data_IF_740469738978
#
_entry.id   IF_740469738978
#
_cell.length_a   1.000
_cell.length_b   1.000
_cell.length_c   1.000
_cell.angle_alpha   90.00
_cell.angle_beta   90.00
_cell.angle_gamma   90.00
#
_symmetry.space_group_name_H-M   'P 1'
#
loop_
_entity.id
_entity.type
_entity.pdbx_description
1 polymer ?
#
# COMPACT_ATOMS: atom_id res chain seq x y z
N UNK A 1 22.67 2.90 -17.58
CA UNK A 1 23.50 3.57 -17.14
C UNK A 1 24.72 2.35 -16.51
N UNK A 2 26.22 2.36 -17.24
CA UNK A 2 26.86 1.31 -16.53
C UNK A 2 27.85 1.43 -15.56
N UNK A 3 27.39 2.27 -14.29
CA UNK A 3 28.47 2.90 -13.40
C UNK A 3 27.56 2.56 -11.96
N UNK A 4 27.94 2.16 -11.14
CA UNK A 4 27.68 2.26 -9.34
C UNK A 4 27.44 3.54 -8.99
N UNK A 5 26.23 3.88 -8.67
CA UNK A 5 26.13 5.06 -8.22
C UNK A 5 25.93 4.98 -6.78
N UNK A 6 26.57 6.56 -6.00
CA UNK A 6 26.43 6.18 -4.81
C UNK A 6 24.23 6.83 -4.52
N UNK A 7 24.30 6.28 -3.72
CA UNK A 7 22.50 6.99 -3.27
C UNK A 7 22.26 7.06 -2.41
N UNK A 8 21.47 8.01 -1.85
CA UNK A 8 20.75 8.60 -0.61
C UNK A 8 18.82 8.19 -0.40
N UNK A 9 18.68 7.14 0.12
CA UNK A 9 17.62 7.21 0.43
C UNK A 9 16.70 7.96 1.42
N UNK A 10 15.65 8.50 1.14
CA UNK A 10 14.85 8.86 2.53
C UNK A 10 13.97 8.53 3.21
N UNK A 11 13.76 7.49 4.05
CA UNK A 11 12.47 6.74 4.64
C UNK A 11 13.13 5.24 4.61
N UNK A 12 12.43 4.05 5.53
CA UNK A 12 12.85 2.53 5.22
C UNK A 12 11.22 1.90 5.44
N UNK A 13 10.01 2.85 4.77
CA UNK A 13 8.87 2.43 4.49
C UNK A 13 9.00 1.47 3.21
N UNK A 14 7.92 0.87 2.37
CA UNK A 14 8.09 -0.62 2.12
C UNK A 14 8.60 0.14 0.45
N UNK A 15 8.67 1.79 0.00
CA UNK A 15 9.10 2.71 -1.04
C UNK A 15 10.33 2.69 -0.90
N UNK A 16 10.65 2.72 0.28
CA UNK A 16 12.30 3.04 0.80
C UNK A 16 13.10 1.71 0.58
N UNK A 17 12.58 0.88 1.25
CA UNK A 17 13.02 -1.03 1.45
C UNK A 17 13.13 -1.05 0.11
N UNK A 18 11.61 -1.14 -1.04
CA UNK A 18 11.70 -1.79 -2.13
C UNK A 18 12.97 -1.13 -2.99
N UNK A 19 13.45 -0.11 -3.11
CA UNK A 19 14.32 0.77 -3.89
C UNK A 19 15.73 -0.06 -3.17
N UNK A 20 16.14 0.07 -2.05
CA UNK A 20 17.24 -0.18 -1.57
C UNK A 20 17.49 -2.01 -2.07
N UNK A 21 16.65 -2.82 -2.00
CA UNK A 21 16.52 -4.03 -2.55
C UNK A 21 16.60 -4.06 -4.20
N UNK A 22 15.80 -3.67 -4.55
CA UNK A 22 16.12 -3.46 -5.99
C UNK A 22 17.67 -2.97 -6.83
N UNK A 23 18.00 -1.44 -6.34
CA UNK A 23 19.05 -0.74 -6.65
C UNK A 23 20.66 -1.64 -6.07
N UNK A 24 20.01 -1.98 -4.88
CA UNK A 24 21.54 -3.09 -4.12
C UNK A 24 21.88 -4.14 -5.30
N UNK A 25 20.52 -4.70 -6.42
CA UNK A 25 20.71 -5.85 -6.81
C UNK A 25 21.68 -5.33 -7.97
N UNK A 26 21.27 -3.83 -8.40
CA UNK A 26 22.57 -3.87 -9.39
C UNK A 26 23.52 -3.43 -9.14
N UNK A 27 23.82 -3.14 -7.63
CA UNK A 27 25.32 -3.02 -7.72
C UNK A 27 25.31 -1.55 -7.06
N UNK A 28 24.38 -0.89 -7.00
CA UNK A 28 24.51 0.44 -6.37
C UNK A 28 24.63 0.33 -4.66
N UNK A 29 24.96 1.52 -4.33
CA UNK A 29 25.24 1.80 -2.93
C UNK A 29 24.64 2.77 -2.50
N UNK A 30 23.91 2.47 -1.42
CA UNK A 30 22.72 3.00 -0.42
C UNK A 30 23.01 3.74 0.89
N UNK A 31 22.66 4.80 1.05
CA UNK A 31 22.92 5.48 2.01
C UNK A 31 21.02 4.96 2.55
N UNK A 32 20.75 4.68 3.64
CA UNK A 32 19.54 5.06 3.86
C UNK A 32 18.92 5.23 5.15
N UNK A 33 18.12 6.07 5.07
CA UNK A 33 18.01 7.09 6.27
C UNK A 33 16.09 7.45 6.86
N UNK A 34 16.52 6.84 8.15
CA UNK A 34 15.04 6.42 8.52
C UNK A 34 15.14 7.33 10.18
N UNK A 35 14.12 7.82 10.30
CA UNK A 35 13.31 8.59 11.55
C UNK A 35 13.35 7.96 13.04
N UNK A 36 13.22 7.12 12.65
CA UNK A 36 12.33 6.18 13.72
C UNK A 36 13.95 5.37 14.62
N UNK A 37 14.39 5.67 15.80
CA UNK A 37 15.05 4.43 16.35
C UNK A 37 15.02 3.08 15.89
N UNK A 38 14.01 2.49 16.38
CA UNK A 38 13.22 1.46 16.18
C UNK A 38 12.28 1.25 14.72
N UNK A 39 13.07 1.20 13.88
CA UNK A 39 12.28 0.82 12.66
C UNK A 39 11.29 -0.03 12.76
N UNK A 40 10.21 -0.23 12.39
CA UNK A 40 9.10 -1.46 12.27
C UNK A 40 7.49 -1.05 11.60
N UNK A 41 6.85 -2.07 11.49
CA UNK A 41 5.61 -2.10 10.54
C UNK A 41 4.71 -1.23 10.96
N UNK A 42 3.99 0.25 10.59
CA UNK A 42 2.90 0.26 10.92
C UNK A 42 1.96 -0.01 10.02
N UNK A 43 0.45 -0.11 11.48
CA UNK A 43 -0.54 -0.58 10.74
C UNK A 43 -0.96 -2.21 10.60
N UNK A 44 -2.25 -2.36 10.02
CA UNK A 44 -2.55 -4.25 10.52
C UNK A 44 -2.26 -4.81 8.90
N UNK A 45 -2.95 -4.87 7.97
CA UNK A 45 -2.75 -5.56 6.33
C UNK A 45 -2.98 -4.82 5.59
N UNK A 46 -2.71 -4.84 4.44
CA UNK A 46 -3.40 -4.93 3.01
C UNK A 46 -3.50 -5.44 2.00
N UNK A 47 -4.04 -5.33 0.51
CA UNK A 47 -4.35 -6.19 -0.17
C UNK A 47 -2.91 -5.92 -1.17
N UNK A 48 -2.06 -6.70 -1.27
CA UNK A 48 -1.14 -6.83 -2.63
C UNK A 48 -1.65 -7.13 -4.18
N UNK A 49 -2.39 -6.13 -4.91
CA UNK A 49 -2.86 -6.67 -5.73
C UNK A 49 -1.99 -7.04 -7.46
N UNK A 50 -1.98 -8.07 -8.49
CA UNK A 50 -1.19 -8.24 -9.79
C UNK A 50 -0.36 -7.71 -9.58
N UNK A 51 -0.37 -6.08 -9.99
CA UNK A 51 0.98 -5.09 -10.33
C UNK A 51 1.89 -5.65 -9.15
N UNK A 52 1.38 -5.20 -7.92
CA UNK A 52 2.63 -5.11 -7.04
C UNK A 52 3.02 -6.85 -6.67
N UNK A 53 2.53 -7.47 -6.73
CA UNK A 53 3.02 -9.31 -6.45
C UNK A 53 3.57 -9.48 -7.87
N UNK A 54 4.11 -8.95 -9.13
CA UNK A 54 4.70 -8.76 -10.01
C UNK A 54 6.34 -8.30 -9.55
N UNK A 55 5.91 -7.61 -9.20
CA UNK A 55 7.40 -6.42 -8.32
C UNK A 55 8.19 -7.85 -7.38
N UNK A 56 6.83 -8.34 -6.40
CA UNK A 56 7.83 -9.00 -5.41
C UNK A 56 8.13 -10.20 -6.12
N UNK A 57 7.61 -10.83 -7.25
CA UNK A 57 8.03 -11.98 -8.68
C UNK A 57 9.66 -11.53 -8.87
N UNK A 58 9.53 -10.06 -9.47
CA UNK A 58 11.05 -9.48 -9.89
C UNK A 58 12.27 -9.74 -8.67
N UNK A 59 11.68 -9.24 -7.70
CA UNK A 59 12.88 -9.68 -7.00
C UNK A 59 12.91 -10.88 -5.74
N UNK A 60 12.68 -11.95 -6.51
CA UNK A 60 12.47 -13.21 -5.96
C UNK A 60 11.91 -13.41 -4.77
N UNK A 61 10.35 -12.79 -4.47
CA UNK A 61 10.22 -12.27 -2.85
C UNK A 61 8.42 -13.81 -3.11
N UNK A 62 8.50 -13.57 -4.35
CA UNK A 62 7.09 -14.22 -4.48
C UNK A 62 6.65 -15.71 -3.78
N UNK A 63 7.38 -16.47 -3.81
CA UNK A 63 7.60 -17.49 -3.29
C UNK A 63 7.19 -17.39 -1.50
N UNK A 64 7.96 -16.45 -0.70
CA UNK A 64 7.69 -15.94 0.06
C UNK A 64 6.52 -15.40 0.80
N UNK A 65 6.05 -14.81 -0.09
CA UNK A 65 4.85 -13.57 0.14
C UNK A 65 3.70 -14.61 -0.19
N UNK A 66 3.67 -15.39 -1.14
CA UNK A 66 2.88 -16.69 -0.79
C UNK A 66 2.45 -17.25 0.26
N UNK A 67 3.79 -18.00 0.80
CA UNK A 67 3.69 -18.63 2.30
C UNK A 67 3.24 -17.34 3.14
N UNK A 68 3.15 -16.59 3.36
CA UNK A 68 2.96 -15.44 4.58
C UNK A 68 1.79 -15.25 4.45
N UNK A 69 1.08 -14.88 2.91
CA UNK A 69 -0.16 -14.08 2.50
C UNK A 69 -1.35 -15.03 2.58
N UNK A 70 -2.44 -14.72 2.27
CA UNK A 70 -3.92 -15.00 2.24
C UNK A 70 -4.29 -14.80 0.90
N UNK A 71 -4.49 -15.38 -0.15
CA UNK A 71 -5.24 -15.40 -1.27
C UNK A 71 -6.54 -14.85 -1.45
N UNK A 72 -6.91 -13.81 -1.87
CA UNK A 72 -8.19 -13.38 -2.39
C UNK A 72 -8.63 -13.14 -3.62
N UNK A 73 -9.60 -13.74 -3.60
CA UNK A 73 -10.13 -14.02 -4.99
C UNK A 73 -11.42 -13.10 -5.55
N UNK A 74 -11.90 -12.64 -4.04
CA UNK A 74 -13.04 -11.93 -4.60
C UNK A 74 -12.93 -10.39 -3.36
N UNK A 75 -13.34 -9.31 -3.83
CA UNK A 75 -13.91 -8.31 -3.43
C UNK A 75 -14.96 -7.93 -3.06
N UNK A 76 -15.91 -8.13 -2.38
CA UNK A 76 -17.06 -8.09 -2.32
C UNK A 76 -18.00 -7.19 -0.92
N UNK A 77 -18.77 -6.36 -1.18
CA UNK A 77 -19.12 -5.22 -0.73
C UNK A 77 -20.67 -5.06 -0.55
N UNK A 78 -21.19 -4.69 0.35
CA UNK A 78 -22.81 -5.17 0.96
C UNK A 78 -23.46 -4.06 1.85
N UNK A 79 -24.34 -3.57 1.53
CA UNK A 79 -25.08 -2.89 2.52
C UNK A 79 -25.45 -3.74 3.96
N UNK A 80 -25.92 -2.90 5.20
CA UNK A 80 -26.58 -3.76 6.35
C UNK A 80 -27.21 -4.52 6.04
N UNK A 81 -28.83 -4.50 4.99
CA UNK A 81 -29.79 -5.44 4.15
C UNK A 81 -29.40 -6.02 3.44
N UNK A 82 -28.06 -6.80 3.10
CA UNK A 82 -27.43 -7.53 1.99
C UNK A 82 -28.04 -7.04 0.76
N UNK A 83 -27.71 -5.79 0.33
CA UNK A 83 -28.00 -5.30 -1.07
C UNK A 83 -26.19 -5.17 -1.17
N UNK A 84 -25.67 -5.75 -2.43
CA UNK A 84 -24.08 -5.84 -3.24
C UNK A 84 -24.21 -5.05 -3.74
N UNK A 85 -22.88 -4.04 -3.12
CA UNK A 85 -23.06 -2.81 -3.86
C UNK A 85 -21.54 -3.12 -4.95
N UNK A 86 -20.88 -4.04 -4.23
CA UNK A 86 -19.73 -4.47 -5.27
C UNK A 86 -19.52 -5.92 -5.40
N UNK A 87 -18.83 -6.64 -6.18
CA UNK A 87 -18.86 -8.00 -6.54
C UNK A 87 -17.51 -7.85 -7.46
N UNK A 88 -16.71 -8.06 -7.14
CA UNK A 88 -15.16 -7.79 -8.62
C UNK A 88 -14.62 -8.93 -8.36
N UNK A 89 -14.71 -10.20 -8.98
CA UNK A 89 -13.81 -11.38 -8.83
C UNK A 89 -12.33 -11.17 -10.16
N UNK A 90 -11.60 -11.73 -9.73
CA UNK A 90 -9.65 -11.54 -10.61
C UNK A 90 -10.52 -12.28 -11.83
N UNK A 91 -10.80 -13.81 -11.70
CA UNK A 91 -11.00 -14.62 -12.54
C UNK A 91 -11.31 -14.04 -13.99
N UNK A 92 -12.15 -12.56 -13.58
CA UNK A 92 -13.45 -12.43 -14.55
C UNK A 92 -12.37 -11.37 -16.08
N UNK A 93 -10.94 -11.27 -15.01
CA UNK A 93 -9.87 -10.32 -16.16
C UNK A 93 -8.83 -11.88 -17.27
N UNK A 94 -8.63 -12.67 -15.52
CA UNK A 94 -8.23 -13.88 -16.38
C UNK A 94 -7.79 -14.89 -14.75
N UNK A 95 -8.51 -16.37 -15.01
CA UNK A 95 -8.64 -17.38 -14.00
C UNK A 95 -7.17 -17.45 -13.03
N UNK A 96 -6.28 -17.59 -13.60
CA UNK A 96 -4.91 -17.44 -12.83
C UNK A 96 -4.42 -16.31 -11.78
N UNK A 97 -5.26 -15.14 -11.91
CA UNK A 97 -5.06 -13.66 -11.01
C UNK A 97 -5.77 -13.51 -9.45
N UNK A 98 -5.29 -13.81 -8.86
CA UNK A 98 -5.40 -13.21 -7.18
C UNK A 98 -4.94 -11.76 -6.68
N UNK A 99 -5.64 -11.07 -5.83
CA UNK A 99 -4.94 -10.25 -4.83
C UNK A 99 -4.14 -11.54 -3.69
N UNK A 100 -3.28 -10.64 -2.86
CA UNK A 100 -2.53 -11.58 -1.81
C UNK A 100 -3.12 -10.34 -0.74
N UNK A 101 -3.72 -11.30 0.52
CA UNK A 101 -3.95 -10.33 2.16
C UNK A 101 -2.91 -10.54 2.24
N UNK A 102 -1.80 -9.71 2.91
CA UNK A 102 -0.81 -9.68 3.73
C UNK A 102 -0.91 -8.75 5.12
N UNK A 103 0.19 -8.89 5.72
CA UNK A 103 0.27 -8.17 7.00
C UNK A 103 1.59 -7.95 7.14
N UNK A 104 1.63 -5.99 7.16
CA UNK A 104 2.12 -5.24 6.99
C UNK A 104 3.77 -5.64 7.59
N UNK A 105 3.22 -6.44 8.91
CA UNK A 105 4.23 -7.18 9.49
C UNK A 105 5.19 -8.17 8.40
N UNK A 106 4.67 -8.92 8.06
CA UNK A 106 5.30 -10.10 7.28
C UNK A 106 6.19 -9.07 5.76
N UNK A 107 5.26 -8.26 5.47
CA UNK A 107 6.21 -7.76 3.93
C UNK A 107 7.52 -6.79 4.42
N UNK A 108 7.13 -6.40 5.89
CA UNK A 108 8.59 -5.31 6.43
C UNK A 108 9.60 -6.52 6.52
N UNK A 109 8.96 -7.60 7.19
CA UNK A 109 10.34 -8.32 7.50
C UNK A 109 11.03 -8.89 5.85
N UNK A 110 10.25 -9.73 5.44
CA UNK A 110 10.64 -10.12 3.82
C UNK A 110 11.33 -9.10 2.77
N UNK A 111 11.03 -7.70 3.25
CA UNK A 111 12.31 -6.85 2.48
C UNK A 111 13.45 -6.71 2.58
N UNK A 112 12.84 -6.64 4.45
CA UNK A 112 14.51 -6.61 5.52
C UNK A 112 15.35 -7.64 5.26
N UNK A 113 14.66 -9.01 5.26
CA UNK A 113 15.63 -9.94 5.36
C UNK A 113 16.02 -10.53 3.63
N UNK A 114 15.30 -9.68 2.66
CA UNK A 114 15.95 -9.25 1.32
C UNK A 114 17.26 -7.79 0.94
N UNK A 115 17.55 -7.63 2.16
CA UNK A 115 18.40 -6.22 2.39
C UNK A 115 19.58 -6.92 1.83
N UNK A 116 20.41 -5.36 0.59
CA UNK A 116 21.85 -5.97 0.44
C UNK A 116 22.72 -5.80 0.92
N UNK A 117 24.10 -6.53 1.21
CA UNK A 117 25.14 -5.70 1.70
C UNK A 117 25.62 -4.46 1.47
N UNK A 118 25.11 -3.84 0.36
CA UNK A 118 25.64 -2.60 0.36
C UNK A 118 25.06 -1.39 0.44
N UNK A 119 23.78 -1.49 0.98
CA UNK A 119 23.30 -0.51 1.77
C UNK A 119 23.14 -0.56 3.29
N UNK A 120 23.44 0.98 3.58
CA UNK A 120 23.83 1.02 5.09
C UNK A 120 22.61 2.04 5.97
N UNK A 121 22.01 1.14 6.97
CA UNK A 121 20.74 1.97 7.54
C UNK A 121 21.22 3.05 8.26
N UNK A 122 20.45 4.55 8.31
CA UNK A 122 21.12 5.28 9.15
C UNK A 122 19.24 5.22 9.87
N UNK A 123 19.32 4.80 11.19
CA UNK A 123 18.32 5.01 12.39
C UNK A 123 18.36 5.97 12.91
N UNK A 124 17.50 6.28 13.76
CA UNK A 124 17.18 7.28 14.27
C UNK A 124 17.82 8.99 13.67
N UNK A 125 17.89 8.92 11.85
CA UNK A 125 18.42 10.34 11.20
C UNK A 125 16.89 10.82 10.72
N UNK A 126 16.42 11.64 10.65
CA UNK A 126 15.68 12.60 10.28
C UNK A 126 16.27 13.63 9.27
N UNK A 127 16.22 13.74 7.95
CA UNK A 127 16.74 14.24 6.55
C UNK A 127 15.85 15.46 6.83
N UNK A 128 15.93 16.49 6.85
CA UNK A 128 15.26 18.08 6.97
C UNK A 128 15.71 19.05 6.23
N UNK A 129 16.90 18.95 5.42
CA UNK A 129 17.04 19.85 4.27
C UNK A 129 17.77 18.45 3.09
N UNK A 130 18.02 19.72 1.96
CA UNK A 130 19.09 19.16 1.13
C UNK A 130 19.74 19.89 0.02
N UNK A 131 20.63 19.76 -0.11
CA UNK A 131 21.94 20.91 -0.84
C UNK A 131 21.76 20.69 -2.16
N UNK A 132 21.25 20.84 -3.14
CA UNK A 132 20.98 20.47 -4.44
C UNK A 132 21.90 20.57 -5.04
N UNK A 133 23.52 22.07 -4.45
CA UNK A 133 24.21 22.30 -5.82
C UNK A 133 25.33 21.17 -5.33
N UNK A 134 25.42 20.70 -3.79
CA UNK A 134 26.33 19.60 -3.09
C UNK A 134 26.23 18.38 -3.56
N UNK A 135 24.83 18.06 -3.76
CA UNK A 135 23.96 16.74 -3.50
C UNK A 135 24.67 16.14 -2.52
N UNK A 136 23.95 16.68 -1.80
CA UNK A 136 23.95 16.43 0.28
C UNK A 136 22.51 16.18 1.17
N UNK A 137 22.94 15.44 1.91
CA UNK A 137 21.05 15.67 3.06
C UNK A 137 21.78 15.99 3.86
N UNK A 138 21.08 16.76 4.59
CA UNK A 138 21.29 16.95 6.21
C UNK A 138 20.39 16.71 7.02
N UNK A 139 20.87 16.41 8.53
CA UNK A 139 19.72 15.40 9.15
C UNK A 139 19.48 16.84 10.27
N UNK A 140 18.52 16.40 11.28
CA UNK A 140 18.46 16.98 11.73
C UNK A 140 18.82 17.37 13.36
N UNK A 141 20.07 16.61 13.86
CA UNK A 141 21.47 17.37 14.08
C UNK A 141 22.67 17.99 13.37
N UNK A 142 21.55 18.80 12.11
CA UNK A 142 22.96 19.76 11.40
C UNK A 142 24.09 18.68 10.55
N UNK A 143 24.29 17.66 10.74
CA UNK A 143 24.82 16.77 9.97
C UNK A 143 24.72 16.59 8.62
N UNK A 144 25.84 16.98 7.59
CA UNK A 144 26.08 16.72 6.02
C UNK A 144 26.20 15.27 5.47
N UNK A 145 25.66 15.15 5.17
CA UNK A 145 25.69 13.25 4.44
C UNK A 145 25.89 13.43 2.85
N UNK A 146 27.19 12.57 1.99
CA UNK A 146 26.75 12.76 0.55
C UNK A 146 28.58 13.33 0.71
N UNK A 147 28.95 13.76 -0.53
CA UNK A 147 27.96 13.95 -1.92
C UNK A 147 26.95 12.51 -2.20
N UNK A 148 25.98 12.74 -3.01
CA UNK A 148 25.75 11.75 -3.48
C UNK A 148 25.24 11.60 -5.20
N UNK A 149 25.40 10.62 -5.90
CA UNK A 149 24.91 11.18 -7.60
C UNK A 149 23.78 10.76 -7.87
N UNK A 150 22.42 10.51 -6.36
CA UNK A 150 21.15 10.39 -6.60
C UNK A 150 20.85 10.65 -4.95
N UNK A 151 19.69 11.62 -4.93
CA UNK A 151 18.69 11.38 -3.66
C UNK A 151 17.72 11.22 -4.25
N UNK A 152 16.74 10.32 -3.44
CA UNK A 152 15.32 9.43 -3.46
C UNK A 152 14.24 9.89 -2.29
N UNK A 153 13.55 10.67 -1.33
CA UNK A 153 12.92 11.28 -1.13
C UNK A 153 11.55 9.93 -1.50
N UNK A 154 11.45 9.29 -0.29
CA UNK A 154 10.34 7.63 -0.05
C UNK A 154 9.66 7.84 1.82
N UNK A 155 9.78 9.17 2.25
CA UNK A 155 9.59 9.49 3.19
C UNK A 155 8.13 9.86 3.64
N UNK A 156 6.85 9.27 2.95
CA UNK A 156 6.38 8.63 3.05
C UNK A 156 4.89 9.94 2.69
N UNK A 157 3.72 9.95 3.41
CA UNK A 157 2.34 10.75 2.48
C UNK A 157 3.12 12.11 3.32
N UNK A 158 3.53 11.84 4.77
CA UNK A 158 3.82 13.55 5.65
C UNK A 158 5.04 13.83 5.03
N UNK A 159 5.58 13.98 3.75
CA UNK A 159 7.00 14.28 2.79
C UNK A 159 7.21 15.39 3.89
N UNK A 160 8.55 15.56 4.51
CA UNK A 160 8.82 17.27 4.95
C UNK A 160 9.71 17.78 3.34
N UNK A 161 10.40 16.59 2.59
CA UNK A 161 11.04 17.24 1.36
C UNK A 161 10.41 17.17 -0.03
N UNK A 162 8.87 16.84 0.15
CA UNK A 162 8.32 17.03 -1.26
C UNK A 162 8.53 18.59 -1.84
N UNK A 163 8.10 19.56 -0.96
CA UNK A 163 8.39 20.72 -1.64
C UNK A 163 9.88 21.09 -2.48
N UNK A 164 10.55 20.13 -2.02
CA UNK A 164 11.84 20.65 -3.09
C UNK A 164 12.11 20.10 -4.11
N UNK A 165 10.72 19.32 -4.36
CA UNK A 165 10.51 19.05 -6.37
C UNK A 165 9.96 20.06 -6.70
N UNK A 166 9.63 21.28 -6.30
CA UNK A 166 8.84 22.48 -6.87
C UNK A 166 7.49 22.54 -8.12
N UNK A 167 7.13 21.18 -7.57
CA UNK A 167 5.71 21.08 -8.37
C UNK A 167 4.42 20.42 -7.71
N UNK A 168 4.58 20.84 -6.37
CA UNK A 168 3.19 20.44 -5.54
C UNK A 168 2.36 21.31 -6.12
N UNK A 169 1.41 21.01 -6.25
CA UNK A 169 0.02 21.29 -6.72
C UNK A 169 -1.01 20.88 -5.49
N UNK A 170 -1.13 19.79 -4.84
CA UNK A 170 -2.01 19.91 -3.62
C UNK A 170 -1.18 18.82 -2.61
N UNK A 171 -1.73 19.36 -1.56
CA UNK A 171 -0.88 18.86 -0.16
C UNK A 171 -2.00 19.04 0.70
N UNK A 172 -2.73 17.60 1.23
CA UNK A 172 -3.66 18.26 2.01
C UNK A 172 -3.77 17.17 3.07
N UNK A 173 -4.61 16.92 4.20
CA UNK A 173 -4.95 16.09 5.05
C UNK A 173 -5.94 15.44 4.63
N UNK A 174 -6.20 14.14 4.09
CA UNK A 174 -7.60 13.68 4.01
C UNK A 174 -8.68 13.77 5.19
N UNK A 175 -9.80 14.24 5.20
CA UNK A 175 -10.55 14.68 6.06
C UNK A 175 -10.93 12.93 7.03
N UNK A 176 -11.09 12.25 6.65
CA UNK A 176 -11.29 10.52 7.11
C UNK A 176 -9.83 9.84 7.24
N UNK A 177 -10.29 8.88 8.19
CA UNK A 177 -9.18 8.30 8.68
C UNK A 177 -9.85 6.70 8.89
N UNK A 178 -8.85 5.85 9.62
CA UNK A 178 -9.14 4.71 10.14
C UNK A 178 -8.88 4.14 10.95
N UNK A 179 -9.93 3.16 11.84
CA UNK A 179 -8.84 1.96 13.01
C UNK A 179 -8.73 0.91 12.51
N UNK A 180 -7.08 0.30 12.59
CA UNK A 180 -7.26 -0.99 12.24
C UNK A 180 -6.64 -2.06 13.10
N UNK A 181 -6.98 -3.31 13.32
CA UNK A 181 -6.37 -3.82 13.97
C UNK A 181 -6.08 -5.22 13.32
N UNK A 182 -5.27 -6.76 14.07
CA UNK A 182 -4.93 -7.83 13.56
C UNK A 182 -6.23 -8.59 14.70
N UNK A 183 -6.96 -9.64 13.92
CA UNK A 183 -7.78 -10.36 14.74
C UNK A 183 -7.60 -11.71 14.34
N UNK A 184 -7.46 -12.85 15.00
CA UNK A 184 -7.47 -13.86 14.78
C UNK A 184 -8.46 -14.74 13.71
N UNK A 185 -8.31 -15.20 12.85
CA UNK A 185 -9.31 -15.85 11.21
C UNK A 185 -10.01 -16.60 11.94
N UNK A 186 -9.53 -17.86 12.99
CA UNK A 186 -10.31 -18.65 13.50
C UNK A 186 -11.36 -19.24 12.02
N UNK A 187 -12.42 -19.78 12.56
CA UNK A 187 -13.52 -20.50 11.59
C UNK A 187 -14.39 -19.33 10.56
N UNK A 188 -13.32 -18.38 10.44
CA UNK A 188 -14.14 -16.97 9.55
C UNK A 188 -14.50 -17.70 8.04
N UNK A 189 -15.59 -17.51 7.40
CA UNK A 189 -16.31 -18.60 6.40
C UNK A 189 -15.50 -17.76 5.07
N UNK A 190 -15.20 -16.67 5.11
CA UNK A 190 -14.55 -16.03 3.63
C UNK A 190 -13.24 -16.11 3.56
N UNK A 191 -12.58 -17.30 3.52
CA UNK A 191 -11.27 -17.69 3.35
C UNK A 191 -10.23 -16.50 2.39
N UNK A 192 -11.20 -16.17 1.03
CA UNK A 192 -10.29 -15.84 0.09
C UNK A 192 -11.33 -14.64 -0.39
N UNK A 193 -12.06 -13.96 -0.03
CA UNK A 193 -12.42 -12.78 0.06
C UNK A 193 -12.33 -11.28 0.92
N UNK A 194 -12.32 -10.03 0.15
CA UNK A 194 -12.36 -9.26 1.25
C UNK A 194 -13.75 -8.91 1.42
N UNK A 195 -14.44 -9.01 2.69
CA UNK A 195 -15.50 -8.23 2.76
C UNK A 195 -15.59 -7.22 2.98
N UNK A 196 -16.56 -6.21 2.49
CA UNK A 196 -16.83 -4.88 3.23
C UNK A 196 -18.42 -4.98 3.56
N UNK A 197 -18.71 -3.87 4.64
CA UNK A 197 -19.83 -3.45 4.49
C UNK A 197 -19.85 -2.18 4.55
N UNK A 198 -21.20 -1.61 4.46
CA UNK A 198 -21.01 -0.02 4.14
C UNK A 198 -22.38 0.38 4.62
N UNK A 199 -22.10 1.60 5.53
CA UNK A 199 -23.69 2.40 5.66
C UNK A 199 -23.97 3.72 5.45
N UNK A 200 -24.40 4.32 4.68
CA UNK A 200 -24.52 5.71 3.89
C UNK A 200 -23.33 5.69 3.21
N UNK A 201 -22.82 6.96 3.05
CA UNK A 201 -21.24 7.55 3.01
C UNK A 201 -20.27 6.99 4.01
N UNK A 202 -20.71 7.58 5.18
CA UNK A 202 -20.16 7.53 6.60
C UNK A 202 -19.33 6.52 6.83
N UNK A 203 -19.77 5.55 6.80
CA UNK A 203 -19.07 4.11 7.38
C UNK A 203 -18.96 3.43 6.88
N UNK A 204 -17.40 2.88 6.60
CA UNK A 204 -17.15 1.72 5.71
C UNK A 204 -16.31 0.62 7.35
N UNK A 205 -16.63 -0.74 6.94
CA UNK A 205 -16.15 -2.21 7.65
C UNK A 205 -15.65 -3.07 6.84
N UNK A 206 -14.23 -3.15 6.80
CA UNK A 206 -13.76 -4.59 5.88
C UNK A 206 -13.24 -5.62 6.77
N UNK A 207 -13.37 -7.11 6.96
CA UNK A 207 -12.36 -7.70 7.03
C UNK A 207 -11.70 -8.39 5.61
N UNK A 208 -10.42 -8.38 6.01
CA UNK A 208 -9.67 -8.80 5.15
C UNK A 208 -8.32 -10.31 5.46
N UNK A 209 -8.59 -11.36 4.86
CA UNK A 209 -7.63 -12.40 5.22
C UNK A 209 -6.11 -12.28 4.80
N UNK A 210 -5.28 -11.49 6.17
CA UNK A 210 -4.34 -10.99 5.62
C UNK A 210 -2.68 -12.45 6.46
N UNK A 211 -3.47 -13.88 6.28
CA UNK A 211 -2.11 -15.27 6.34
C UNK A 211 -1.58 -14.87 7.48
N UNK A 212 -0.39 -15.08 7.59
CA UNK A 212 0.76 -15.26 8.29
C UNK A 212 1.70 -13.99 8.07
N UNK A 213 2.94 -14.63 9.49
CA UNK A 213 3.83 -13.59 9.58
C UNK A 213 5.42 -14.60 9.72
N UNK A 214 6.60 -14.19 9.44
CA UNK A 214 7.43 -14.98 10.05
C UNK A 214 7.40 -14.89 11.47
N UNK A 215 8.16 -16.21 11.79
CA UNK A 215 7.67 -15.76 13.70
C UNK A 215 6.50 -15.88 14.60
N UNK A 216 5.11 -16.57 13.34
CA UNK A 216 3.69 -16.34 14.17
C UNK A 216 2.91 -16.57 13.25
N UNK A 217 2.89 -18.33 12.91
CA UNK A 217 2.35 -19.36 12.22
C UNK A 217 0.31 -19.10 12.23
N UNK A 218 0.04 -17.84 13.34
CA UNK A 218 -1.28 -17.40 13.62
C UNK A 218 -2.12 -17.27 12.30
N UNK A 219 -2.63 -17.50 11.08
CA UNK A 219 -3.38 -16.79 10.44
C UNK A 219 -4.25 -15.67 10.77
N UNK A 220 -4.93 -14.83 10.40
CA UNK A 220 -4.98 -13.18 11.28
C UNK A 220 -5.81 -12.82 9.61
N UNK A 221 -7.27 -11.93 10.33
CA UNK A 221 -8.06 -11.09 9.47
C UNK A 221 -7.35 -9.54 9.51
N UNK A 222 -7.05 -8.47 8.65
CA UNK A 222 -6.66 -7.22 9.14
C UNK A 222 -8.43 -6.59 8.84
N UNK A 223 -8.69 -6.24 10.10
CA UNK A 223 -9.88 -5.35 10.29
C UNK A 223 -9.87 -3.76 10.48
N UNK A 224 -10.79 -2.99 9.46
CA UNK A 224 -10.82 -1.61 9.06
C UNK A 224 -12.11 -1.52 9.41
N UNK A 225 -12.19 0.01 10.21
CA UNK A 225 -12.99 0.67 10.45
C UNK A 225 -12.85 2.11 10.01
N UNK A 226 -13.23 3.03 9.00
CA UNK A 226 -13.28 4.09 8.29
C UNK A 226 -14.08 5.19 9.25
N UNK A 227 -13.99 6.19 9.56
CA UNK A 227 -14.51 7.19 10.30
C UNK A 227 -13.67 8.88 9.92
N UNK A 228 -14.67 9.65 10.51
CA UNK A 228 -13.97 11.09 10.35
C UNK A 228 -12.78 11.86 11.15
N UNK A 229 -11.09 11.86 10.73
CA UNK A 229 -10.31 12.62 11.86
C UNK A 229 -10.85 13.44 12.59
N UNK A 230 -12.03 14.32 12.11
CA UNK A 230 -12.48 14.79 13.71
C UNK A 230 -13.13 13.88 15.20
N UNK A 231 -13.59 12.87 14.50
CA UNK A 231 -14.52 12.21 15.60
C UNK A 231 -13.49 10.79 16.00
N UNK A 232 -12.07 11.03 16.14
CA UNK A 232 -11.36 10.06 16.11
C UNK A 232 -11.43 10.62 18.04
N UNK A 233 -11.41 11.72 18.64
CA UNK A 233 -11.45 12.01 19.53
C UNK A 233 -13.09 11.88 20.83
N UNK A 234 -13.90 11.91 20.09
CA UNK A 234 -15.08 11.62 20.38
C UNK A 234 -15.99 10.29 19.97
N UNK A 235 -14.59 9.40 19.27
CA UNK A 235 -14.68 7.77 19.38
C UNK A 235 -14.24 7.29 20.76
N UNK A 236 -13.37 7.95 21.44
CA UNK A 236 -12.17 7.43 22.14
C UNK A 236 -12.73 7.69 23.72
N UNK A 237 -13.99 9.10 23.82
CA UNK A 237 -14.20 9.29 24.72
C UNK A 237 -15.64 8.34 25.38
N UNK A 238 -16.32 8.03 23.64
CA UNK A 238 -17.66 6.91 23.69
C UNK A 238 -17.10 5.46 24.60
N UNK A 239 -15.74 5.35 24.53
CA UNK A 239 -15.44 3.99 25.17
C UNK A 239 -15.32 2.69 24.19
N UNK A 240 -14.76 1.80 24.12
CA UNK A 240 -14.41 0.88 23.40
C UNK A 240 -15.63 -0.19 23.30
N UNK A 241 -16.65 -0.12 24.33
CA UNK A 241 -17.60 -0.96 24.37
C UNK A 241 -19.16 -0.60 23.42
N UNK A 242 -19.05 0.96 23.88
CA UNK A 242 -20.11 1.50 23.02
C UNK A 242 -19.63 0.99 21.22
N UNK A 243 -18.21 1.44 20.97
CA UNK A 243 -17.80 1.40 19.72
C UNK A 243 -18.20 -0.25 19.47
N UNK A 244 -17.91 -0.88 20.09
CA UNK A 244 -18.28 -2.43 19.83
C UNK A 244 -19.65 -2.76 19.25
N UNK A 245 -20.61 -2.31 20.20
CA UNK A 245 -22.06 -2.72 20.35
C UNK A 245 -22.56 -1.76 18.85
N UNK A 246 -22.08 -0.86 18.35
CA UNK A 246 -22.04 -0.01 17.38
C UNK A 246 -22.05 -1.17 16.00
N UNK A 247 -20.94 -1.62 15.86
CA UNK A 247 -20.56 -3.06 15.32
C UNK A 247 -21.09 -3.86 15.07
N UNK A 248 -21.86 -4.39 16.33
CA UNK A 248 -22.60 -5.47 16.46
C UNK A 248 -23.91 -5.19 15.73
N UNK A 249 -24.51 -4.00 15.99
CA UNK A 249 -25.77 -3.78 14.90
C UNK A 249 -25.81 -3.72 13.14
N UNK A 250 -24.28 -2.90 12.78
CA UNK A 250 -23.96 -2.92 11.57
C UNK A 250 -23.72 -4.33 11.06
N UNK A 251 -23.14 -5.03 11.47
CA UNK A 251 -22.52 -6.83 11.21
C UNK A 251 -21.98 -7.01 12.35
N UNK A 252 -23.29 -8.00 12.94
CA UNK A 252 -22.77 -9.15 13.86
C UNK A 252 -21.86 -9.68 13.51
N UNK A 253 -21.23 -10.63 12.52
CA UNK A 253 -20.19 -11.79 12.54
C UNK A 253 -19.28 -11.07 12.48
N UNK A 254 -18.79 -9.99 11.74
CA UNK A 254 -18.08 -8.95 12.07
C UNK A 254 -17.06 -8.13 13.87
N UNK A 255 -18.34 -8.29 14.62
CA UNK A 255 -18.44 -8.19 16.33
C UNK A 255 -18.05 -9.13 16.66
N UNK A 256 -18.52 -10.61 16.64
CA UNK A 256 -17.67 -11.67 17.40
C UNK A 256 -16.42 -11.58 16.99
N UNK A 257 -15.88 -11.50 15.95
CA UNK A 257 -14.72 -11.55 15.96
C UNK A 257 -13.65 -10.41 16.56
N UNK A 258 -14.25 -9.30 17.04
CA UNK A 258 -14.01 -7.90 18.21
C UNK A 258 -13.62 -8.15 19.08
N UNK A 259 -14.20 -9.31 20.05
CA UNK A 259 -14.37 -9.73 20.97
C UNK A 259 -13.01 -9.50 22.03
N UNK A 260 -11.53 -9.90 21.56
CA UNK A 260 -10.58 -9.33 21.77
C UNK A 260 -10.01 -8.55 21.50
N UNK A 261 -10.77 -7.39 21.43
CA UNK A 261 -10.13 -6.13 20.94
C UNK A 261 -11.01 -5.26 22.48
N UNK A 262 -10.26 -4.92 23.69
CA UNK A 262 -10.65 -5.03 24.64
C UNK A 262 -10.49 -3.09 25.48
N UNK A 263 -9.65 -2.75 24.32
CA UNK A 263 -9.09 -1.16 24.70
C UNK A 263 -8.64 -0.48 23.15
N UNK A 264 -8.84 0.71 23.32
CA UNK A 264 -8.12 1.44 21.97
C UNK A 264 -6.90 1.35 21.48
N UNK A 265 -6.14 1.14 22.48
CA UNK A 265 -4.79 1.05 22.31
C UNK A 265 -5.19 -0.43 21.43
N UNK A 266 -5.51 -1.09 21.40
CA UNK A 266 -5.57 -2.10 20.30
C UNK A 266 -6.03 -2.01 18.98
N UNK A 267 -6.18 -0.81 18.27
CA UNK A 267 -6.59 0.01 17.40
C UNK A 267 -5.26 1.00 16.81
N UNK A 268 -4.53 0.43 15.79
CA UNK A 268 -3.71 1.56 15.07
C UNK A 268 -4.67 2.73 14.37
N UNK A 269 -5.08 3.91 14.91
CA UNK A 269 -4.97 5.12 14.02
C UNK A 269 -4.43 5.27 12.67
N UNK A 270 -5.32 5.72 11.19
CA UNK A 270 -4.40 5.56 10.09
C UNK A 270 -5.29 6.80 9.77
N UNK A 271 -4.35 8.25 9.60
CA UNK A 271 -4.63 9.22 9.28
C UNK A 271 -4.25 9.34 7.68
N UNK A 272 -4.66 9.89 6.86
CA UNK A 272 -4.26 9.63 5.34
C UNK A 272 -4.05 11.46 5.11
N UNK A 273 -3.35 11.61 3.69
CA UNK A 273 -3.08 12.91 2.93
C UNK A 273 -3.48 12.64 1.42
N UNK A 274 -3.87 13.51 0.47
CA UNK A 274 -4.03 13.45 -0.92
C UNK A 274 -3.01 14.97 -1.48
N UNK A 275 -1.97 14.22 -2.06
CA UNK A 275 -1.00 14.74 -2.64
C UNK A 275 -0.56 14.36 -3.75
N UNK A 276 -0.94 15.95 -4.74
CA UNK A 276 0.04 15.89 -6.41
C UNK A 276 0.83 16.86 -6.28
N UNK A 277 2.14 15.80 -7.32
CA UNK A 277 3.40 16.53 -7.49
C UNK A 277 3.06 16.43 -9.25
N UNK A 278 3.29 17.53 -10.28
CA UNK A 278 3.79 17.36 -11.46
C UNK A 278 4.98 17.40 -11.78
N UNK A 279 5.97 17.81 -10.47
CA UNK A 279 7.44 17.88 -10.86
C UNK A 279 7.81 16.94 -10.17
N UNK A 280 8.51 15.49 -10.37
CA UNK A 280 8.54 14.77 -9.25
C UNK A 280 10.03 14.89 -8.95
N UNK A 281 11.29 15.11 -9.75
CA UNK A 281 12.52 15.42 -9.61
C UNK A 281 13.07 16.77 -10.21
N UNK A 282 14.27 17.27 -9.82
CA UNK A 282 15.04 18.26 -9.91
C UNK A 282 16.31 18.08 -9.69
N UNK A 283 17.25 18.01 -10.41
CA UNK A 283 18.94 17.37 -10.79
C UNK A 283 18.89 16.55 -9.85
N UNK A 284 19.89 16.32 -9.35
CA UNK A 284 20.23 14.49 -8.46
C UNK A 284 18.84 14.22 -7.61
N UNK A 285 18.00 15.27 -7.00
CA UNK A 285 16.39 15.04 -6.54
C UNK A 285 15.20 14.20 -7.05
N UNK A 286 14.66 13.38 -6.43
CA UNK A 286 13.47 12.75 -7.18
C UNK A 286 12.80 12.02 -5.80
N UNK A 287 11.46 12.23 -5.91
CA UNK A 287 10.14 11.64 -5.11
C UNK A 287 9.54 10.04 -5.38
N UNK A 288 9.58 9.79 -4.80
CA UNK A 288 8.98 8.08 -5.00
C UNK A 288 8.05 7.80 -3.87
N UNK A 289 7.13 6.82 -4.02
CA UNK A 289 5.76 6.44 -3.12
C UNK A 289 4.86 7.74 -3.21
N UNK A 290 4.35 7.37 -1.60
CA UNK A 290 3.71 8.02 -0.90
C UNK A 290 3.98 9.69 -1.06
N UNK A 291 5.57 10.13 -0.66
CA UNK A 291 6.42 11.11 -0.98
C UNK A 291 5.55 11.85 -2.18
N UNK A 292 5.32 11.30 -3.50
CA UNK A 292 5.28 11.65 -4.65
C UNK A 292 4.20 11.80 -4.76
N UNK A 293 2.98 10.72 -4.51
CA UNK A 293 1.31 10.71 -5.04
C UNK A 293 0.84 10.08 -3.83
N UNK A 294 0.80 10.53 -2.16
CA UNK A 294 -0.26 9.87 -1.60
C UNK A 294 -1.35 10.30 -2.19
N UNK A 295 -2.54 9.55 -1.57
CA UNK A 295 -3.93 9.56 -1.82
C UNK A 295 -4.89 8.66 -1.00
N UNK A 296 -6.32 9.29 -1.38
CA UNK A 296 -7.40 8.09 -0.34
C UNK A 296 -6.71 6.65 -0.59
N UNK A 297 -6.86 5.93 0.68
CA UNK A 297 -7.20 5.00 0.15
C UNK A 297 -8.55 4.30 -0.09
N UNK A 298 -8.92 4.34 -1.18
CA UNK A 298 -10.42 3.92 -1.73
C UNK A 298 -9.99 3.04 -2.49
N UNK A 299 -8.89 2.99 -3.14
CA UNK A 299 -8.44 1.62 -4.31
C UNK A 299 -7.57 0.40 -3.83
N UNK A 300 -7.00 0.86 -2.40
CA UNK A 300 -6.20 0.08 -1.22
C UNK A 300 -4.48 -0.20 -2.46
N UNK A 301 -3.96 0.87 -2.60
CA UNK A 301 -3.09 0.78 -3.82
C UNK A 301 -1.94 1.23 -3.55
N UNK A 302 -1.41 2.05 -2.31
CA UNK A 302 -0.38 2.51 -1.84
C UNK A 302 0.93 1.96 -1.95
N UNK A 303 0.55 0.44 -1.33
CA UNK A 303 1.42 0.08 -1.33
C UNK A 303 2.40 -0.73 -2.67
N UNK A 304 0.75 -1.18 -3.84
CA UNK A 304 1.29 -1.73 -4.97
C UNK A 304 2.02 -0.67 -5.71
N UNK A 305 1.87 1.03 -5.53
CA UNK A 305 2.44 2.41 -6.21
C UNK A 305 3.89 2.10 -5.36
N UNK A 306 4.09 1.77 -4.45
CA UNK A 306 5.38 2.02 -3.90
C UNK A 306 6.21 0.66 -4.20
N UNK A 307 5.97 -0.11 -4.77
CA UNK A 307 6.83 -1.10 -4.99
C UNK A 307 7.06 -0.72 -6.72
N UNK A 308 5.43 -0.53 -7.59
CA UNK A 308 6.14 -0.32 -8.83
C UNK A 308 7.04 1.14 -8.97
N UNK A 309 6.90 1.68 -8.09
CA UNK A 309 8.01 3.06 -8.16
C UNK A 309 9.10 2.70 -8.14
N UNK A 310 9.47 1.91 -7.31
CA UNK A 310 10.98 0.90 -6.85
C UNK A 310 11.34 0.27 -8.29
N UNK A 311 10.78 -0.28 -8.75
CA UNK A 311 10.85 -1.02 -10.18
C UNK A 311 11.13 -0.21 -11.26
N UNK A 312 9.99 1.15 -11.37
CA UNK A 312 10.32 1.87 -12.66
C UNK A 312 11.37 2.29 -12.14
N UNK A 313 11.84 2.93 -11.02
CA UNK A 313 13.49 3.49 -10.75
C UNK A 313 14.32 2.79 -11.15
N UNK A 314 14.27 1.29 -11.02
CA UNK A 314 15.30 0.68 -11.10
C UNK A 314 15.71 0.71 -12.99
N UNK A 315 14.14 0.75 -13.76
CA UNK A 315 14.70 0.19 -14.56
C UNK A 315 14.61 1.14 -15.46
N UNK A 316 14.15 2.46 -14.92
CA UNK A 316 14.58 3.73 -15.92
C UNK A 316 16.16 3.88 -15.47
N UNK A 317 17.14 3.44 -14.31
CA UNK A 317 18.42 3.63 -14.45
C UNK A 317 19.43 3.03 -15.28
N UNK A 318 18.20 1.46 -15.41
CA UNK A 318 19.29 0.89 -16.33
C UNK A 318 19.53 1.02 -17.61
N UNK A 319 18.03 1.78 -18.28
CA UNK A 319 17.93 2.29 -19.84
C UNK A 319 18.75 3.79 -19.75
N UNK A 320 18.49 4.50 -19.03
CA UNK A 320 18.77 6.12 -19.17
C UNK A 320 19.78 6.20 -19.46
N UNK A 321 20.27 6.98 -20.78
CA UNK A 321 21.74 7.68 -21.16
C UNK A 321 22.30 8.46 -19.84
N UNK A 322 21.79 9.34 -19.59
CA UNK A 322 22.14 9.91 -18.23
C UNK A 322 21.40 9.82 -16.88
N UNK A 323 21.98 10.26 -15.80
CA UNK A 323 20.99 10.51 -14.91
C UNK A 323 19.69 11.21 -15.24
N UNK A 324 19.98 12.73 -15.86
CA UNK A 324 18.64 13.30 -16.23
C UNK A 324 17.56 12.58 -17.10
N UNK A 325 18.16 11.48 -17.88
CA UNK A 325 16.99 11.34 -19.00
C UNK A 325 16.67 9.95 -18.28
N UNK A 326 17.11 9.11 -16.93
CA UNK A 326 16.38 8.43 -16.33
C UNK A 326 15.43 8.55 -15.19
N UNK A 327 15.68 10.10 -14.91
CA UNK A 327 14.53 10.48 -14.08
C UNK A 327 13.48 11.08 -14.80
N UNK A 328 13.56 11.54 -15.85
CA UNK A 328 12.19 12.16 -17.30
C UNK A 328 11.22 11.07 -17.43
N UNK A 329 12.18 9.58 -17.50
CA UNK A 329 11.58 8.30 -18.19
C UNK A 329 11.02 8.06 -16.72
N UNK A 330 11.49 7.91 -15.80
CA UNK A 330 10.28 7.25 -14.23
C UNK A 330 9.25 8.01 -14.44
N UNK A 331 9.48 9.46 -14.40
CA UNK A 331 8.15 10.17 -13.95
C UNK A 331 7.39 10.35 -15.17
N UNK A 332 7.50 10.24 -16.06
CA UNK A 332 6.59 10.35 -17.23
C UNK A 332 6.34 8.90 -17.42
N UNK A 333 6.69 7.60 -17.26
CA UNK A 333 6.08 6.46 -17.05
C UNK A 333 4.72 6.97 -15.75
N UNK A 334 5.61 6.68 -14.13
CA UNK A 334 4.45 6.99 -13.22
C UNK A 334 3.59 7.52 -13.20
N UNK A 335 3.91 8.72 -13.35
CA UNK A 335 2.85 10.38 -13.56
C UNK A 335 1.39 10.14 -14.06
N UNK A 336 1.86 9.07 -15.54
CA UNK A 336 0.77 8.76 -16.21
C UNK A 336 0.38 7.54 -15.53
N UNK A 337 0.54 6.11 -14.96
CA UNK A 337 0.18 5.49 -14.20
C UNK A 337 -0.49 5.89 -13.29
N UNK A 338 0.08 6.63 -12.07
CA UNK A 338 -0.75 7.33 -10.96
C UNK A 338 -2.00 8.58 -11.42
N UNK A 339 -1.76 9.24 -12.23
CA UNK A 339 -2.66 9.67 -12.60
C UNK A 339 -4.25 9.23 -12.65
N UNK A 340 -4.50 8.05 -12.95
CA UNK A 340 -5.76 7.27 -13.11
C UNK A 340 -6.16 7.07 -11.93
N UNK A 341 -5.42 6.51 -11.02
CA UNK A 341 -5.70 6.28 -9.52
C UNK A 341 -6.22 7.21 -9.11
N UNK A 342 -5.34 8.11 -8.54
CA UNK A 342 -5.74 9.66 -7.96
C UNK A 342 -7.10 10.07 -8.97
N UNK A 343 -7.81 9.69 -10.19
CA UNK A 343 -9.03 10.28 -10.52
C UNK A 343 -10.08 9.62 -10.07
N UNK A 344 -9.82 8.43 -10.26
CA UNK A 344 -10.68 7.38 -9.53
C UNK A 344 -10.77 7.03 -8.19
N UNK A 345 -9.69 7.47 -6.81
CA UNK A 345 -9.79 7.74 -5.93
C UNK A 345 -10.71 9.05 -5.19
N UNK A 346 -10.48 10.39 -5.84
CA UNK A 346 -10.85 11.07 -6.20
C UNK A 346 -12.85 11.31 -6.15
N UNK A 347 -12.88 10.47 -7.47
CA UNK A 347 -14.44 10.49 -7.81
C UNK A 347 -14.91 9.62 -6.91
N UNK A 348 -14.46 8.17 -6.41
CA UNK A 348 -14.96 7.00 -5.38
C UNK A 348 -15.09 7.96 -3.78
N UNK A 349 -14.14 8.91 -3.69
CA UNK A 349 -14.13 9.33 -2.28
C UNK A 349 -15.87 9.89 -1.57
N UNK A 350 -16.42 10.82 -2.32
CA UNK A 350 -17.64 11.19 -2.26
C UNK A 350 -19.01 9.96 -2.02
N UNK A 351 -18.83 9.05 -2.44
CA UNK A 351 -19.85 7.58 -2.42
C UNK A 351 -19.16 7.02 -1.17
N UNK A 352 -18.29 6.81 -0.84
CA UNK A 352 -18.11 6.03 0.25
C UNK A 352 -17.43 6.85 2.00
N UNK A 353 -17.10 7.53 1.78
CA UNK A 353 -16.33 8.50 2.38
C UNK A 353 -16.86 10.26 2.08
N UNK A 354 -18.03 10.36 3.01
CA UNK A 354 -18.96 11.94 2.83
C UNK A 354 -20.26 11.91 3.98
N UNK A 355 -20.57 13.42 3.80
CA UNK A 355 -21.51 13.04 4.45
C UNK A 355 -23.09 13.25 3.79
N UNK A 356 -22.70 13.23 2.23
CA UNK A 356 -23.86 13.34 1.32
C UNK A 356 -24.72 11.69 1.28
N UNK A 357 -25.55 11.63 2.14
CA UNK A 357 -26.26 10.41 2.16
C UNK A 357 -26.89 9.98 0.71
N UNK A 358 -27.59 10.92 -0.02
CA UNK A 358 -27.77 11.13 -1.68
C UNK A 358 -26.97 10.13 -2.45
N UNK A 359 -25.52 10.77 -2.41
CA UNK A 359 -24.66 10.24 -2.94
C UNK A 359 -24.36 7.97 -2.84
N UNK A 360 -24.42 8.12 -1.12
CA UNK A 360 -24.60 6.72 -0.87
C UNK A 360 -25.76 6.00 -1.77
N UNK A 361 -26.76 6.60 -1.70
CA UNK A 361 -28.27 6.25 -2.15
C UNK A 361 -28.23 5.78 -3.64
N UNK A 362 -27.09 6.77 -4.47
CA UNK A 362 -27.24 6.48 -5.75
C UNK A 362 -26.26 5.62 -6.39
N UNK A 363 -24.49 5.09 -5.12
CA UNK A 363 -23.74 4.13 -5.31
C UNK A 363 -24.44 2.94 -4.74
N UNK A 364 -25.41 2.82 -4.33
CA UNK A 364 -26.05 1.60 -4.04
C UNK A 364 -27.02 0.95 -4.82
N UNK A 365 -27.36 2.00 -5.91
CA UNK A 365 -28.16 1.55 -6.74
C UNK A 365 -27.18 1.52 -8.28
N UNK A 366 -26.62 2.44 -8.55
CA UNK A 366 -25.87 2.31 -9.34
C UNK A 366 -24.50 1.29 -9.90
N UNK A 367 -23.42 1.33 -8.65
CA UNK A 367 -22.49 0.70 -9.09
C UNK A 367 -22.43 -0.92 -9.97
N UNK A 368 -23.06 -1.70 -9.12
CA UNK A 368 -23.58 -2.64 -9.22
C UNK A 368 -23.99 -2.70 -11.03
N UNK A 369 -25.06 -2.23 -11.52
CA UNK A 369 -25.26 -2.33 -12.91
C UNK A 369 -24.32 -1.36 -13.75
N UNK A 370 -23.09 -0.38 -13.13
CA UNK A 370 -22.31 0.31 -14.10
C UNK A 370 -21.20 -1.16 -14.74
N UNK A 371 -21.37 -2.41 -13.67
CA UNK A 371 -20.11 -3.30 -13.77
C UNK A 371 -20.73 -4.11 -14.91
N UNK A 372 -22.51 -4.40 -14.98
CA UNK A 372 -22.35 -4.41 -15.97
C UNK A 372 -22.58 -4.11 -18.05
N UNK A 373 -21.78 -3.33 -17.60
CA UNK A 373 -22.41 -2.34 -18.96
C UNK A 373 -20.45 -3.33 -20.25
N UNK A 374 -20.86 -3.28 -20.83
CA UNK A 374 -19.95 -3.79 -21.94
C UNK A 374 -18.34 -3.33 -21.79
N UNK A 375 -17.84 -3.85 -21.03
CA UNK A 375 -16.69 -3.22 -21.23
C UNK A 375 -15.66 -2.67 -19.59
N UNK A 376 -16.96 -1.98 -18.94
CA UNK A 376 -16.85 -1.28 -17.47
C UNK A 376 -16.22 -2.24 -16.55
N UNK A 377 -16.63 -3.66 -16.21
CA UNK A 377 -16.25 -4.50 -15.29
C UNK A 377 -15.03 -4.79 -15.42
N UNK A 378 -14.59 -4.99 -16.90
CA UNK A 378 -13.12 -5.36 -16.87
C UNK A 378 -12.42 -4.07 -16.56
N UNK A 379 -12.74 -2.72 -16.80
CA UNK A 379 -12.26 -1.74 -16.47
C UNK A 379 -12.30 -1.38 -14.78
N UNK A 380 -12.94 -1.68 -14.22
CA UNK A 380 -13.17 -1.65 -13.20
C UNK A 380 -11.91 -2.48 -12.19
N UNK A 381 -11.76 -3.57 -12.38
CA UNK A 381 -11.06 -4.60 -12.42
C UNK A 381 -9.55 -4.68 -12.75
N UNK A 382 -9.58 -3.89 -13.89
CA UNK A 382 -8.26 -3.46 -14.30
C UNK A 382 -7.88 -2.62 -13.08
N UNK A 383 -8.02 -1.38 -12.97
CA UNK A 383 -8.57 -0.36 -11.81
C UNK A 383 -7.71 -1.00 -10.45
N UNK A 384 -8.88 -1.99 -10.23
CA UNK A 384 -8.91 -2.72 -8.81
C UNK A 384 -7.21 -3.70 -8.57
N UNK A 385 -6.73 -4.23 -9.93
CA UNK A 385 -5.83 -5.48 -10.33
C UNK A 385 -4.31 -4.08 -9.84
N UNK A 386 -4.37 -3.27 -10.22
CA UNK A 386 -3.40 -2.23 -10.21
C UNK A 386 -3.00 -2.10 -11.82
N UNK A 387 -3.41 -2.60 -12.53
CA UNK A 387 -3.17 -2.85 -14.26
C UNK A 387 -3.95 -1.74 -14.97
N UNK A 388 -4.45 -0.92 -14.81
CA UNK A 388 -4.78 0.66 -15.58
C UNK A 388 -3.83 1.19 -16.01
N UNK A 389 -3.42 1.70 -16.80
CA UNK A 389 -2.55 2.84 -17.14
C UNK A 389 -3.27 3.51 -18.07
N UNK A 390 -3.28 4.83 -17.38
CA UNK A 390 -3.95 5.84 -18.39
C UNK A 390 -5.56 5.23 -18.53
N UNK A 391 -6.73 6.02 -19.18
CA UNK A 391 -7.41 5.43 -19.20
C UNK A 391 -7.86 4.25 -20.48
N UNK A 392 -6.73 4.22 -21.15
CA UNK A 392 -7.15 2.88 -22.62
C UNK A 392 -6.14 1.99 -22.54
N UNK A 393 -4.69 2.14 -21.49
CA UNK A 393 -3.48 0.97 -21.68
C UNK A 393 -3.54 0.45 -20.60
N UNK A 394 -3.12 -0.74 -20.45
CA UNK A 394 -2.72 -1.72 -19.53
C UNK A 394 -1.08 -1.68 -19.23
N UNK A 395 -0.81 -1.74 -17.79
CA UNK A 395 0.40 -2.56 -17.35
C UNK A 395 -0.06 -3.64 -17.57
N UNK A 396 1.54 -4.87 -18.57
CA UNK A 396 1.57 -5.60 -18.97
C UNK A 396 1.84 -6.08 -17.76
N UNK A 397 1.06 -7.86 -17.47
CA UNK A 397 1.90 -8.35 -16.48
C UNK A 397 2.30 -9.91 -17.37
N UNK A 398 3.94 -9.56 -16.83
CA UNK A 398 4.80 -10.80 -17.42
C UNK A 398 3.94 -12.00 -17.41
N UNK A 399 3.83 -13.28 -18.61
CA UNK A 399 3.19 -14.37 -18.67
C UNK A 399 3.81 -15.62 -17.54
N UNK A 400 5.13 -15.41 -17.53
CA UNK A 400 6.18 -16.11 -16.29
C UNK A 400 5.45 -15.94 -14.86
N UNK A 401 5.30 -14.62 -15.04
CA UNK A 401 4.68 -14.56 -13.69
C UNK A 401 3.78 -14.79 -13.40
N UNK A 402 2.25 -14.64 -14.44
CA UNK A 402 0.71 -15.30 -14.47
C UNK A 402 1.01 -16.88 -13.82
N UNK A 403 1.70 -17.61 -14.55
CA UNK A 403 1.75 -18.96 -14.22
C UNK A 403 2.53 -18.98 -13.10
N UNK A 404 3.57 -18.56 -12.99
CA UNK A 404 4.29 -18.62 -11.34
C UNK A 404 2.95 -18.41 -9.99
N UNK A 405 2.07 -17.42 -10.03
CA UNK A 405 0.92 -17.41 -9.55
C UNK A 405 -0.21 -18.07 -9.08
N UNK A 406 -0.19 -19.24 -10.09
CA UNK A 406 -1.39 -19.83 -10.13
C UNK A 406 -0.64 -21.37 -10.07
N UNK A 407 0.59 -21.13 -9.51
CA UNK A 407 1.31 -22.44 -8.85
C UNK A 407 0.65 -22.70 -7.30
N UNK A 408 0.82 -24.06 -7.42
CA UNK A 408 0.17 -24.43 -5.79
C UNK A 408 1.48 -24.02 -4.86
N UNK A 409 1.21 -23.09 -3.62
CA UNK A 409 2.01 -22.69 -2.98
C UNK A 409 2.79 -23.67 -1.94
N UNK A 410 3.79 -24.27 -1.93
CA UNK A 410 4.31 -25.12 -0.65
C UNK A 410 3.94 -24.55 0.24
N UNK A 411 3.23 -25.03 0.84
CA UNK A 411 3.16 -25.09 2.34
C UNK A 411 4.25 -24.95 3.26
N UNK A 412 4.49 -24.04 4.11
CA UNK A 412 5.70 -24.20 4.77
C UNK A 412 5.28 -25.01 5.82
N UNK A 413 6.23 -26.28 5.80
CA UNK A 413 6.24 -27.46 6.89
C UNK A 413 6.58 -26.61 8.76
N UNK A 414 5.55 -26.15 9.20
CA UNK A 414 5.47 -25.66 10.41
C UNK A 414 6.11 -26.83 11.01
N UNK A 415 8.27 -26.91 11.35
CA UNK A 415 8.87 -27.09 12.26
C UNK A 415 7.93 -27.85 13.86
N UNK A 416 7.21 -29.17 13.35
CA UNK A 416 7.10 -29.94 14.68
C UNK A 416 8.37 -29.49 16.14
N UNK A 417 9.16 -28.86 16.18
CA UNK A 417 10.55 -28.69 17.28
C UNK A 417 9.67 -28.36 18.41
N UNK A 418 8.89 -27.64 18.63
CA UNK A 418 8.91 -27.19 20.11
C UNK A 418 7.41 -27.88 20.93
N UNK A 419 7.15 -29.07 20.99
CA UNK A 419 6.21 -29.86 21.16
C UNK A 419 6.59 -31.03 22.37
N UNK A 420 7.51 -30.81 22.63
CA UNK A 420 8.49 -31.58 23.62
C UNK A 420 9.96 -31.12 24.21
N UNK A 421 9.63 -29.98 25.34
CA UNK A 421 10.39 -29.68 26.47
C UNK A 421 9.01 -29.05 27.69
#
# INVERSE_FOLDING_TARGET
MQRALRIAVVGYGTAGQALAVLLGADGHRLDVFERAATPGPVGAGFLLQPSGLQVLWKMGLLPQALAHGAPVRRLYGETPCGRAVMDMQYRDLDARLMGLGMQRGALFTLLREAWPEHAQLHVDTQITAIDHDGARVQDQRGHWHGPYDLIIAADGSASNLRAQAQGTRLDRVYPWGALWCLLPREDWPFVDELRQRYVGARKMIGLLPVGTRPGDATPRLSFFWSLPCSDFAAWEQRGIAAWRQEIAQMWPDAHARLETVQVHGALARASYRDAVVTRWHRGRFVLAGDAAHAMSPQLGQGVNMALLDALAMRDALRVGADLDAALQHYQRERQAHVAIYHRWSRWLTPLFQSERDLWAHGRDLLLRPMGRVPGGRGHMLRVLSGTQHGWFGKLALAPDFVDALAQPVPRVAVDKAEAAA
#
